data_IF_531085942335
#
_entry.id   IF_531085942335
#
_cell.length_a   1.000
_cell.length_b   1.000
_cell.length_c   1.000
_cell.angle_alpha   90.00
_cell.angle_beta   90.00
_cell.angle_gamma   90.00
#
_symmetry.space_group_name_H-M   'P 1'
#
loop_
_entity.id
_entity.type
_entity.pdbx_description
1 polymer ?
#
# COMPACT_ATOMS: atom_id res chain seq x y z
N UNK A 1 9.23 11.43 0.49
CA UNK A 1 10.70 11.41 1.84
C UNK A 1 10.92 9.96 0.73
N UNK A 2 12.54 10.29 0.77
CA UNK A 2 13.53 9.28 0.94
C UNK A 2 13.24 8.03 2.52
N UNK A 3 13.65 6.89 2.39
CA UNK A 3 13.74 6.39 3.39
C UNK A 3 14.36 4.55 2.93
N UNK A 4 14.65 3.95 3.98
CA UNK A 4 15.42 2.62 3.81
C UNK A 4 14.04 1.35 3.61
N UNK A 5 13.03 1.86 4.59
CA UNK A 5 12.09 0.98 4.97
C UNK A 5 10.51 2.10 4.51
N UNK A 6 9.29 0.75 3.74
CA UNK A 6 8.10 1.82 3.30
C UNK A 6 6.94 0.73 3.87
N UNK A 7 6.26 1.31 4.28
CA UNK A 7 4.97 0.40 5.01
C UNK A 7 3.56 0.64 4.31
N UNK A 8 2.83 -0.27 3.83
CA UNK A 8 1.52 0.04 3.36
C UNK A 8 0.70 -0.87 3.67
N UNK A 9 -0.41 -0.52 4.22
CA UNK A 9 -1.80 -1.48 4.73
C UNK A 9 -2.56 -2.37 3.69
N UNK A 10 -2.75 -1.78 2.52
CA UNK A 10 -3.40 -2.18 1.25
C UNK A 10 -2.31 -2.19 0.04
N UNK A 11 -2.59 -3.69 -1.04
CA UNK A 11 -2.28 -3.46 -2.01
C UNK A 11 -2.87 -4.33 -2.79
N UNK A 12 -4.34 -3.85 -3.37
CA UNK A 12 -5.12 -4.60 -3.98
C UNK A 12 -4.75 -5.36 -4.93
N UNK A 13 -5.09 -6.53 -5.33
CA UNK A 13 -4.62 -7.60 -6.68
C UNK A 13 -5.23 -8.38 -6.76
N UNK A 14 -6.61 -8.53 -6.60
CA UNK A 14 -7.88 -9.20 -6.88
C UNK A 14 -8.20 -8.79 -8.05
N UNK A 15 -9.03 -9.43 -8.74
CA UNK A 15 -9.70 -8.89 -10.24
C UNK A 15 -10.01 -7.82 -10.31
N UNK A 16 -10.18 -7.04 -11.07
CA UNK A 16 -10.02 -5.91 -11.28
C UNK A 16 -9.38 -4.66 -10.77
N UNK A 17 -8.70 -5.10 -10.21
CA UNK A 17 -7.16 -4.02 -9.50
C UNK A 17 -6.53 -4.28 -10.10
N UNK A 18 -5.91 -3.39 -10.77
CA UNK A 18 -4.34 -3.17 -11.33
C UNK A 18 -3.36 -2.16 -9.76
N UNK A 19 -2.58 -3.10 -8.95
CA UNK A 19 -1.67 -2.29 -8.22
C UNK A 19 -0.17 -2.15 -8.86
N UNK A 20 0.81 -1.33 -8.38
CA UNK A 20 2.31 -1.29 -8.92
C UNK A 20 2.83 -0.84 -7.79
N UNK A 21 4.11 -1.28 -7.42
CA UNK A 21 4.76 -1.08 -6.66
C UNK A 21 6.25 -0.29 -7.41
N UNK A 22 6.08 1.64 -7.79
CA UNK A 22 7.16 1.71 -7.91
C UNK A 22 8.11 2.26 -6.65
N UNK A 23 9.33 2.64 -7.35
CA UNK A 23 10.64 2.54 -6.78
C UNK A 23 11.69 3.80 -7.43
N UNK A 24 12.30 4.52 -6.51
CA UNK A 24 12.96 5.46 -7.20
C UNK A 24 13.92 5.84 -6.40
N UNK A 25 15.42 4.92 -6.88
CA UNK A 25 16.56 5.50 -6.35
C UNK A 25 16.92 6.78 -6.69
N UNK A 26 17.24 7.48 -6.04
CA UNK A 26 17.71 9.00 -6.29
C UNK A 26 19.10 9.13 -7.30
N UNK A 27 19.21 10.01 -8.03
CA UNK A 27 20.72 10.53 -8.54
C UNK A 27 21.91 10.58 -7.28
N UNK A 28 23.49 9.96 -7.84
CA UNK A 28 24.38 9.98 -6.49
C UNK A 28 24.34 8.92 -5.81
N UNK A 29 23.41 8.32 -5.54
CA UNK A 29 23.38 6.89 -4.70
C UNK A 29 24.38 5.99 -5.47
N UNK A 30 24.49 4.27 -4.86
CA UNK A 30 24.73 3.45 -5.12
C UNK A 30 23.65 2.68 -6.11
N UNK A 31 23.69 1.71 -6.33
CA UNK A 31 22.87 0.85 -6.63
C UNK A 31 21.72 0.18 -5.24
N UNK A 32 20.43 0.40 -5.54
CA UNK A 32 19.63 0.36 -4.45
C UNK A 32 19.17 -1.45 -4.48
N UNK A 33 19.40 -2.48 -3.74
CA UNK A 33 19.09 -3.57 -3.47
C UNK A 33 17.75 -3.13 -2.49
N UNK A 34 16.84 -3.78 -3.33
CA UNK A 34 15.54 -3.53 -2.70
C UNK A 34 14.38 -5.01 -2.30
N UNK A 35 14.57 -5.43 -1.15
CA UNK A 35 13.43 -6.43 -0.93
C UNK A 35 11.84 -5.52 -0.98
N UNK A 36 11.25 -7.00 -1.26
CA UNK A 36 9.42 -6.11 -1.15
C UNK A 36 9.00 -7.36 -0.89
N UNK A 37 8.24 -7.61 0.22
CA UNK A 37 7.44 -9.04 0.94
C UNK A 37 5.77 -8.47 1.29
N UNK A 38 5.18 -9.36 0.59
CA UNK A 38 3.48 -9.10 0.72
C UNK A 38 2.87 -10.23 2.16
N UNK A 39 2.55 -9.20 2.39
CA UNK A 39 1.83 -10.08 4.60
C UNK A 39 0.61 -9.76 3.98
N UNK A 40 -0.68 -10.99 3.95
CA UNK A 40 -1.77 -11.71 4.30
C UNK A 40 -1.78 -12.46 5.79
N UNK A 41 -3.48 -12.57 5.88
CA UNK A 41 -3.74 -13.82 6.99
C UNK A 41 -2.59 -13.90 8.19
N UNK A 42 -2.08 -13.13 8.92
CA UNK A 42 -0.91 -12.64 9.33
C UNK A 42 0.81 -13.50 8.85
N UNK A 43 0.74 -13.70 7.58
CA UNK A 43 1.81 -14.90 6.99
C UNK A 43 2.94 -13.36 6.01
N UNK A 44 3.64 -13.72 5.73
CA UNK A 44 4.45 -13.78 4.29
C UNK A 44 3.77 -14.56 3.00
N UNK A 45 3.46 -14.10 2.46
CA UNK A 45 2.84 -14.81 1.29
C UNK A 45 3.53 -14.88 -0.34
N UNK A 46 4.59 -14.02 -0.26
CA UNK A 46 5.27 -13.74 -0.85
C UNK A 46 6.50 -12.56 -1.05
N UNK A 47 7.47 -13.18 -2.17
CA UNK A 47 8.51 -11.64 -1.50
C UNK A 47 9.30 -11.54 -3.40
N UNK A 48 9.79 -10.32 -3.11
CA UNK A 48 10.82 -10.57 -4.63
C UNK A 48 11.86 -9.07 -4.02
N UNK A 49 12.91 -9.44 -4.92
CA UNK A 49 14.16 -8.68 -4.80
C UNK A 49 14.37 -7.98 -6.43
N UNK A 50 14.79 -6.63 -6.21
CA UNK A 50 14.82 -6.06 -7.10
C UNK A 50 16.17 -4.91 -6.85
N UNK A 51 17.07 -4.51 -8.68
CA UNK A 51 18.04 -3.69 -7.83
C UNK A 51 17.79 -2.88 -8.82
N UNK A 52 17.74 -1.53 -8.62
CA UNK A 52 17.66 -0.05 -9.03
C UNK A 52 18.96 0.76 -8.78
N UNK A 53 19.40 1.19 -10.10
CA UNK A 53 20.45 1.64 -10.40
C UNK A 53 20.40 3.25 -10.31
N UNK A 54 21.59 3.78 -9.66
CA UNK A 54 21.56 5.34 -9.28
C UNK A 54 20.36 6.23 -10.27
N UNK A 55 20.04 7.20 -9.65
CA UNK A 55 19.12 7.86 -10.72
C UNK A 55 17.79 7.16 -11.82
N UNK A 56 17.76 6.03 -11.54
CA UNK A 56 16.59 5.08 -12.19
C UNK A 56 15.61 4.76 -11.44
N UNK A 57 14.25 4.39 -11.73
CA UNK A 57 13.61 4.07 -11.42
C UNK A 57 12.86 2.16 -11.69
N UNK A 58 12.21 1.20 -11.22
CA UNK A 58 12.11 0.79 -11.06
C UNK A 58 10.40 0.20 -10.81
N UNK A 59 9.49 -0.76 -11.14
CA UNK A 59 8.09 -1.26 -11.12
C UNK A 59 8.13 -2.69 -10.91
N UNK A 60 6.94 -3.20 -10.05
CA UNK A 60 6.87 -4.20 -9.49
C UNK A 60 5.83 -4.57 -9.59
N UNK A 61 4.71 -5.79 -9.89
CA UNK A 61 3.14 -6.04 -9.48
C UNK A 61 3.20 -7.14 -8.59
N UNK A 62 2.00 -7.12 -7.54
CA UNK A 62 1.89 -8.38 -6.94
C UNK A 62 1.33 -9.67 -8.34
N UNK A 63 1.05 -9.31 -8.97
CA UNK A 63 0.13 -10.04 -9.94
C UNK A 63 1.52 -10.55 -10.58
N UNK A 64 2.77 -10.59 -10.77
CA UNK A 64 3.61 -10.98 -11.22
C UNK A 64 4.39 -12.10 -10.62
N UNK A 65 3.74 -12.10 -8.89
CA UNK A 65 3.87 -13.04 -7.82
C UNK A 65 3.15 -14.61 -8.29
N UNK A 66 2.01 -14.11 -8.44
CA UNK A 66 0.55 -15.07 -8.58
C UNK A 66 0.13 -14.38 -7.20
N UNK A 67 0.61 -13.49 -6.49
CA UNK A 67 -0.52 -12.51 -5.44
C UNK A 67 -1.85 -12.02 -6.15
N UNK A 68 -2.78 -12.78 -5.75
CA UNK A 68 -4.25 -12.12 -6.33
C UNK A 68 -4.99 -12.40 -5.14
N UNK A 69 -4.60 -11.57 -4.12
CA UNK A 69 -5.46 -10.84 -2.67
C UNK A 69 -5.18 -9.64 -2.08
N UNK A 70 -5.99 -8.67 -0.99
CA UNK A 70 -5.57 -7.70 -0.93
C UNK A 70 -4.23 -8.13 0.36
N UNK A 71 -3.29 -7.26 0.29
CA UNK A 71 -2.12 -7.68 1.05
C UNK A 71 -1.55 -6.96 1.68
N UNK A 72 -0.80 -6.36 2.91
CA UNK A 72 -0.11 -5.15 3.29
C UNK A 72 1.35 -5.52 3.07
N UNK A 73 1.63 -4.51 2.81
CA UNK A 73 3.67 -4.53 1.72
C UNK A 73 4.11 -4.02 2.59
N UNK A 74 5.37 -4.82 3.01
CA UNK A 74 6.59 -4.13 3.54
C UNK A 74 8.03 -3.78 2.53
N UNK A 75 8.19 -3.28 2.00
CA UNK A 75 9.44 -2.62 1.32
C UNK A 75 10.90 -2.13 2.11
N UNK A 76 12.01 -2.94 2.12
CA UNK A 76 13.29 -2.35 2.90
C UNK A 76 14.59 -2.01 1.95
N UNK A 77 15.14 -1.52 1.95
CA UNK A 77 16.25 -1.20 0.60
C UNK A 77 17.66 -1.13 1.84
N UNK A 78 18.51 -1.55 1.07
CA UNK A 78 20.11 -1.54 1.36
C UNK A 78 20.36 0.50 1.32
N UNK A 79 19.76 1.15 1.31
CA UNK A 79 19.94 2.97 0.98
C UNK A 79 18.64 3.54 0.77
N UNK A 80 18.46 4.47 0.88
CA UNK A 80 16.92 5.54 0.83
C UNK A 80 16.59 5.69 -0.73
N UNK A 81 15.54 5.15 -0.75
CA UNK A 81 14.91 5.62 -1.96
C UNK A 81 13.43 6.12 -1.94
N UNK A 82 12.40 6.36 -2.58
CA UNK A 82 11.20 6.51 -2.55
C UNK A 82 10.42 5.25 -3.36
N UNK A 83 9.07 4.66 -2.11
CA UNK A 83 8.36 4.34 -3.02
C UNK A 83 6.88 4.72 -2.76
N UNK A 84 6.44 4.63 -3.86
CA UNK A 84 5.15 4.61 -4.24
C UNK A 84 3.96 3.32 -4.41
N UNK A 85 2.72 3.50 -4.38
CA UNK A 85 1.39 2.66 -4.25
C UNK A 85 0.56 3.02 -5.10
N UNK A 86 0.91 3.11 -6.76
CA UNK A 86 -0.50 3.66 -7.52
C UNK A 86 -1.35 2.24 -7.89
N UNK A 87 -2.64 2.49 -7.68
CA UNK A 87 -3.65 1.26 -7.84
C UNK A 87 -4.35 1.39 -8.67
N UNK A 88 -5.14 1.07 -9.80
CA UNK A 88 -6.01 1.17 -10.45
C UNK A 88 -7.43 0.26 -10.51
N UNK A 89 -8.80 0.90 -10.83
CA UNK A 89 -9.60 -0.49 -10.57
C UNK A 89 -11.05 -0.30 -11.27
N UNK A 90 -11.69 -0.89 -11.76
CA UNK A 90 -13.01 -1.01 -12.47
C UNK A 90 -13.75 -1.93 -12.34
N UNK A 91 -14.62 -1.21 -10.99
CA UNK A 91 -15.32 -2.43 -9.84
C UNK A 91 -17.13 -2.23 -10.58
N UNK A 92 -17.47 -2.88 -9.12
CA UNK A 92 -19.22 -3.02 -9.20
C UNK A 92 -19.83 -2.47 -7.88
N UNK A 93 -20.50 -2.14 -7.17
CA UNK A 93 -21.15 -2.01 -6.29
C UNK A 93 -22.26 -1.94 -6.37
N UNK A 94 -22.96 -2.77 -4.96
CA UNK A 94 -24.71 -3.32 -5.40
C UNK A 94 -25.78 -1.91 -5.20
N UNK A 95 -25.32 -0.69 -4.67
CA UNK A 95 -26.03 0.36 -5.23
C UNK A 95 -25.52 1.86 -5.85
N UNK A 96 -24.44 1.53 -7.00
CA UNK A 96 -23.89 2.19 -7.89
C UNK A 96 -24.37 1.68 -8.93
N UNK A 97 -25.32 2.32 -10.32
CA UNK A 97 -25.43 2.24 -11.34
C UNK A 97 -24.25 2.18 -12.33
N UNK A 98 -24.13 1.16 -12.61
CA UNK A 98 -22.56 0.94 -13.98
C UNK A 98 -21.35 0.84 -13.23
N UNK A 99 -20.03 0.76 -13.86
CA UNK A 99 -18.82 0.30 -12.86
C UNK A 99 -18.31 1.56 -12.40
N UNK A 100 -17.58 1.37 -11.65
CA UNK A 100 -16.86 2.41 -10.79
C UNK A 100 -15.57 2.34 -11.38
N UNK A 101 -15.31 3.30 -11.58
CA UNK A 101 -13.96 3.23 -12.33
C UNK A 101 -12.99 4.32 -11.40
N UNK A 102 -11.56 4.01 -10.87
CA UNK A 102 -10.73 5.16 -10.43
C UNK A 102 -9.30 4.95 -10.36
N UNK A 103 -8.29 5.18 -9.54
CA UNK A 103 -7.03 5.21 -9.53
C UNK A 103 -6.86 5.87 -7.89
N UNK A 104 -5.81 5.37 -7.66
CA UNK A 104 -5.20 6.56 -6.22
C UNK A 104 -3.97 5.94 -6.57
N UNK A 105 -2.86 7.18 -5.83
CA UNK A 105 -1.62 6.96 -5.44
C UNK A 105 -1.69 7.04 -4.02
N UNK A 106 -0.44 6.31 -3.09
CA UNK A 106 0.00 6.57 -2.25
C UNK A 106 1.93 6.61 -1.67
N UNK A 107 2.07 7.58 -1.29
CA UNK A 107 3.82 7.31 -0.71
C UNK A 107 3.55 6.12 0.63
N UNK A 108 4.91 5.49 0.95
CA UNK A 108 4.69 4.43 1.78
C UNK A 108 5.39 5.25 3.00
N UNK A 109 4.52 5.25 4.26
CA UNK A 109 5.35 5.90 5.29
C UNK A 109 6.56 4.87 5.89
N UNK A 110 7.45 5.69 6.11
CA UNK A 110 8.83 5.40 6.61
C UNK A 110 8.66 4.63 8.25
N UNK A 111 8.10 4.13 9.01
CA UNK A 111 7.30 3.52 9.98
C UNK A 111 5.94 2.97 10.47
N UNK A 112 5.72 2.40 11.13
CA UNK A 112 4.56 1.98 11.63
C UNK A 112 4.13 3.10 12.57
N UNK A 113 2.81 3.74 12.41
CA UNK A 113 2.43 4.95 13.22
C UNK A 113 1.25 3.88 14.22
N UNK A 114 1.17 4.50 15.92
CA UNK A 114 0.20 3.82 16.33
C UNK A 114 -0.90 5.16 16.33
N UNK A 115 -0.96 6.70 15.96
CA UNK A 115 -1.64 7.10 15.91
C UNK A 115 -2.07 7.48 14.26
N UNK A 116 -3.19 7.73 14.16
CA UNK A 116 -3.01 7.78 11.92
C UNK A 116 -4.94 9.13 12.06
N UNK A 117 -4.66 9.90 11.31
CA UNK A 117 -5.95 10.81 11.09
C UNK A 117 -6.18 10.35 9.41
N UNK A 118 -6.96 10.73 9.05
CA UNK A 118 -8.13 10.24 7.57
C UNK A 118 -8.89 11.53 7.89
N UNK A 119 -8.21 12.60 6.73
CA UNK A 119 -9.49 13.54 6.53
C UNK A 119 -10.39 13.29 5.67
N UNK A 120 -12.06 13.68 5.66
CA UNK A 120 -13.37 12.89 5.34
C UNK A 120 -13.83 11.47 5.48
N UNK A 121 -15.11 11.51 5.61
CA UNK A 121 -15.92 10.00 5.79
C UNK A 121 -16.93 9.85 5.94
N UNK A 122 -17.24 10.57 4.31
CA UNK A 122 -18.97 10.15 4.56
C UNK A 122 -19.11 8.99 3.24
N UNK A 123 -20.31 8.32 4.14
CA UNK A 123 -20.72 6.74 3.68
C UNK A 123 -22.10 7.18 3.41
N UNK A 124 -22.68 8.53 2.75
CA UNK A 124 -24.00 8.15 2.65
C UNK A 124 -24.61 7.75 1.18
N UNK A 125 -25.38 7.66 0.33
CA UNK A 125 -26.33 6.92 -0.40
C UNK A 125 -24.69 7.13 -1.76
N UNK A 126 -24.26 6.02 -2.23
CA UNK A 126 -23.65 5.83 -3.23
C UNK A 126 -21.88 6.27 -2.75
N UNK A 127 -21.49 6.12 -2.04
CA UNK A 127 -20.37 6.43 -1.15
C UNK A 127 -20.28 4.91 -0.13
N UNK A 128 -19.03 4.93 -0.54
CA UNK A 128 -18.21 3.42 0.07
C UNK A 128 -16.92 3.93 0.48
N UNK A 129 -16.31 3.78 2.02
CA UNK A 129 -15.10 3.99 2.37
C UNK A 129 -14.86 2.28 3.16
N UNK A 130 -13.05 2.50 3.47
CA UNK A 130 -12.59 1.59 3.82
C UNK A 130 -11.52 1.86 4.65
N UNK A 131 -11.56 1.87 5.99
CA UNK A 131 -10.14 1.77 6.74
C UNK A 131 -10.05 0.81 6.77
N UNK A 132 -8.26 0.86 5.99
CA UNK A 132 -7.43 -0.39 5.88
C UNK A 132 -6.42 -0.43 6.58
N UNK A 133 -6.19 -1.24 7.84
CA UNK A 133 -5.12 -1.06 8.65
C UNK A 133 -3.96 -2.56 8.18
N UNK A 134 -2.91 -2.57 8.95
CA UNK A 134 -1.69 -3.45 8.68
C UNK A 134 -0.96 -3.44 10.07
N UNK A 135 -1.15 -5.04 11.00
CA UNK A 135 -0.09 -4.43 11.93
C UNK A 135 1.42 -5.64 11.41
N UNK A 136 2.19 -4.92 11.40
CA UNK A 136 3.36 -5.20 11.19
C UNK A 136 4.10 -6.38 11.99
N UNK A 137 4.04 -6.21 13.46
CA UNK A 137 4.62 -6.96 14.87
C UNK A 137 3.49 -8.33 14.26
N UNK A 138 4.51 -9.51 14.18
CA UNK A 138 4.42 -10.65 13.76
C UNK A 138 3.49 -11.45 15.29
N UNK A 139 4.09 -11.25 16.71
CA UNK A 139 4.12 -11.47 18.01
C UNK A 139 3.25 -11.15 18.74
N UNK A 140 2.69 -9.61 18.71
CA UNK A 140 1.59 -9.16 19.61
C UNK A 140 0.32 -8.74 18.47
N UNK A 141 -0.88 -8.90 19.03
CA UNK A 141 -1.99 -8.29 18.43
C UNK A 141 -2.14 -6.80 18.97
N UNK A 142 -2.36 -5.99 17.93
CA UNK A 142 -2.69 -4.76 18.00
C UNK A 142 -4.61 -4.13 18.39
N UNK A 143 -4.52 -3.52 19.51
CA UNK A 143 -5.73 -3.37 19.93
C UNK A 143 -6.08 -1.94 19.61
N UNK A 144 -7.17 -1.87 18.44
CA UNK A 144 -7.02 -0.53 17.68
C UNK A 144 -8.99 0.06 17.99
N UNK A 145 -8.72 1.54 18.03
CA UNK A 145 -9.65 2.56 18.51
C UNK A 145 -9.94 3.06 17.30
N UNK A 146 -11.38 3.08 16.48
CA UNK A 146 -11.51 3.83 15.85
C UNK A 146 -12.61 4.97 16.47
N UNK A 147 -12.19 6.29 16.07
CA UNK A 147 -12.82 7.80 16.92
C UNK A 147 -13.37 8.17 15.42
N UNK A 148 -14.84 8.32 15.31
CA UNK A 148 -15.60 9.27 14.06
C UNK A 148 -15.23 10.45 14.33
N UNK A 149 -14.76 11.53 13.88
CA UNK A 149 -15.34 12.59 14.54
C UNK A 149 -16.37 13.43 13.82
N UNK A 150 -17.65 13.82 14.33
CA UNK A 150 -18.46 14.36 13.48
C UNK A 150 -18.33 16.36 13.59
N UNK A 151 -18.74 16.45 12.38
CA UNK A 151 -18.57 18.35 12.49
C UNK A 151 -19.23 19.26 13.80
N UNK A 152 -20.44 18.49 14.45
CA UNK A 152 -21.15 18.84 15.71
C UNK A 152 -20.35 18.40 17.15
N UNK A 153 -19.22 17.41 17.06
CA UNK A 153 -19.01 16.71 18.37
C UNK A 153 -19.95 15.40 18.69
#
# INVERSE_FOLDING_TARGET
QLGQDFYFADVESQRNYSSFITILNPPGARSANVTISYIAGGSQIATTTLVVAAGQRATTTPIALGVNQTSALYVHSDQPIMVERPTYFSTSRSNINGPVTGANSIAGTKSPGKDWLFAEGYTGLNFHEYIVLANFDSSNPANVTVNLEYSNG
#
